data_IF_076896778332
#
_entry.id   IF_076896778332
#
_cell.length_a   1.000
_cell.length_b   1.000
_cell.length_c   1.000
_cell.angle_alpha   90.00
_cell.angle_beta   90.00
_cell.angle_gamma   90.00
#
_symmetry.space_group_name_H-M   'P 1'
#
loop_
_entity.id
_entity.type
_entity.pdbx_description
1 polymer ?
#
# COMPACT_ATOMS: atom_id res chain seq x y z
N UNK A 1 -15.23 -41.32 10.00
CA UNK A 1 -13.96 -40.10 10.99
C UNK A 1 -14.37 -39.01 10.12
N UNK A 2 -15.17 -38.17 10.20
CA UNK A 2 -15.46 -36.92 9.62
C UNK A 2 -14.17 -36.09 9.85
N UNK A 3 -13.58 -35.71 8.47
CA UNK A 3 -12.78 -34.32 8.84
C UNK A 3 -13.72 -33.37 9.63
N UNK A 4 -12.73 -32.54 10.76
CA UNK A 4 -13.62 -31.35 11.38
C UNK A 4 -12.96 -30.55 10.15
N UNK A 5 -13.50 -29.94 9.19
CA UNK A 5 -13.11 -28.46 8.81
C UNK A 5 -13.48 -27.74 9.86
N UNK A 6 -12.30 -26.92 10.33
CA UNK A 6 -11.85 -25.95 11.11
C UNK A 6 -12.11 -24.92 10.21
N UNK A 7 -13.42 -24.17 10.46
CA UNK A 7 -14.43 -23.23 9.98
C UNK A 7 -13.64 -22.15 10.41
N UNK A 8 -12.19 -21.42 9.40
CA UNK A 8 -11.63 -20.59 9.27
C UNK A 8 -12.89 -19.47 9.13
N UNK A 9 -13.33 -18.64 9.88
CA UNK A 9 -14.68 -17.29 9.37
C UNK A 9 -14.12 -16.57 8.01
N UNK A 10 -14.30 -16.81 7.02
CA UNK A 10 -13.82 -16.52 5.67
C UNK A 10 -14.43 -14.57 5.75
N UNK A 11 -13.14 -14.33 6.04
CA UNK A 11 -13.53 -12.58 6.46
C UNK A 11 -12.59 -11.54 5.02
N UNK A 12 -12.59 -12.43 3.89
CA UNK A 12 -11.78 -12.20 2.71
C UNK A 12 -12.39 -11.10 2.14
N UNK A 13 -14.17 -10.81 2.35
CA UNK A 13 -14.89 -9.34 2.34
C UNK A 13 -14.48 -8.14 2.44
N UNK A 14 -14.00 -8.33 3.98
CA UNK A 14 -13.65 -7.37 4.64
C UNK A 14 -12.27 -6.56 4.41
N UNK A 15 -11.36 -7.89 4.34
CA UNK A 15 -9.73 -8.04 3.82
C UNK A 15 -9.64 -6.98 2.54
N UNK A 16 -10.89 -7.43 1.68
CA UNK A 16 -10.81 -6.35 0.20
C UNK A 16 -11.15 -5.10 0.60
N UNK A 17 -12.14 -5.36 1.48
CA UNK A 17 -13.20 -3.68 1.81
C UNK A 17 -11.67 -2.59 1.88
N UNK A 18 -10.84 -3.38 3.02
CA UNK A 18 -9.48 -2.43 3.59
C UNK A 18 -8.59 -2.25 2.74
N UNK A 19 -8.20 -3.19 1.69
CA UNK A 19 -7.48 -2.92 1.04
C UNK A 19 -7.76 -2.19 -0.32
N UNK A 20 -9.18 -1.82 -1.07
CA UNK A 20 -9.31 -1.12 -1.82
C UNK A 20 -9.65 0.23 -1.15
N UNK A 21 -9.88 0.87 0.50
CA UNK A 21 -9.48 1.81 1.08
C UNK A 21 -8.19 2.22 0.93
N UNK A 22 -7.27 1.39 1.30
CA UNK A 22 -5.90 1.41 0.91
C UNK A 22 -5.43 1.92 -0.24
N UNK A 23 -6.14 1.46 -1.52
CA UNK A 23 -5.48 1.95 -2.77
C UNK A 23 -6.28 2.95 -3.53
N UNK A 24 -7.61 3.24 -2.53
CA UNK A 24 -8.14 4.31 -3.33
C UNK A 24 -7.79 5.70 -2.86
N UNK A 25 -7.15 5.24 -1.47
CA UNK A 25 -5.95 6.80 -0.60
C UNK A 25 -4.94 6.64 -1.53
N UNK A 26 -4.31 5.56 -1.87
CA UNK A 26 -3.15 6.36 -2.71
C UNK A 26 -3.41 6.81 -4.08
N UNK A 27 -4.01 6.33 -4.32
CA UNK A 27 -4.78 6.94 -5.95
C UNK A 27 -4.50 8.41 -5.71
N UNK A 28 -5.30 8.81 -4.57
CA UNK A 28 -5.55 10.73 -4.37
C UNK A 28 -3.42 11.31 -3.89
N UNK A 29 -2.84 9.91 -3.23
CA UNK A 29 -1.95 10.67 -2.84
C UNK A 29 -1.09 10.91 -4.59
N UNK A 30 -1.17 9.64 -5.31
CA UNK A 30 -0.37 9.69 -7.08
C UNK A 30 -1.19 10.77 -7.62
N UNK A 31 -2.33 10.92 -7.77
CA UNK A 31 -2.86 11.91 -8.70
C UNK A 31 -2.44 13.62 -8.33
N UNK A 32 -2.26 13.24 -6.69
CA UNK A 32 -2.19 14.88 -5.75
C UNK A 32 -0.34 15.09 -6.26
N UNK A 33 0.49 14.31 -5.82
CA UNK A 33 1.47 14.56 -6.18
C UNK A 33 2.18 14.76 -7.72
N UNK A 34 1.62 13.99 -8.52
CA UNK A 34 1.85 13.76 -10.21
C UNK A 34 1.76 15.52 -10.43
N UNK A 35 0.52 16.01 -10.07
CA UNK A 35 -0.07 17.17 -10.34
C UNK A 35 0.72 18.15 -10.37
N UNK A 36 2.01 18.15 -9.34
CA UNK A 36 2.89 18.93 -8.68
C UNK A 36 4.06 19.09 -9.99
N UNK A 37 4.85 18.09 -10.80
CA UNK A 37 5.18 18.26 -12.34
C UNK A 37 4.51 18.83 -12.98
N UNK A 38 3.22 19.33 -12.83
CA UNK A 38 2.64 20.35 -13.99
C UNK A 38 2.76 21.26 -13.35
N UNK A 39 2.95 21.53 -12.47
CA UNK A 39 2.96 23.33 -12.03
C UNK A 39 4.42 23.88 -11.81
N UNK A 40 4.32 24.86 -12.59
CA UNK A 40 5.84 25.85 -13.05
C UNK A 40 6.68 26.14 -11.20
N UNK A 41 6.25 26.17 -10.57
CA UNK A 41 6.73 26.72 -9.11
C UNK A 41 6.68 24.84 -8.13
N UNK A 42 6.38 24.40 -8.71
CA UNK A 42 6.86 22.78 -7.79
C UNK A 42 7.10 21.85 -9.07
N UNK A 43 7.59 22.00 -9.72
CA UNK A 43 7.94 20.96 -10.93
C UNK A 43 9.80 20.29 -10.69
N UNK A 44 10.35 21.03 -9.84
CA UNK A 44 11.47 20.64 -9.46
C UNK A 44 11.50 20.47 -7.65
N UNK A 45 10.43 20.05 -7.22
CA UNK A 45 10.30 20.72 -5.55
C UNK A 45 10.71 18.84 -5.17
N UNK A 46 12.29 19.39 -4.23
CA UNK A 46 12.75 18.46 -3.84
C UNK A 46 12.16 17.04 -2.81
N UNK A 47 12.30 15.89 -3.23
CA UNK A 47 11.88 15.29 -2.21
C UNK A 47 10.50 14.43 -3.92
N UNK A 48 10.02 15.07 -4.57
CA UNK A 48 8.86 14.53 -5.33
C UNK A 48 9.00 13.31 -6.06
N UNK A 49 10.49 13.54 -6.46
CA UNK A 49 10.74 12.56 -7.45
C UNK A 49 11.61 11.25 -7.13
N UNK A 50 12.02 11.35 -5.54
CA UNK A 50 12.70 10.48 -5.08
C UNK A 50 11.21 9.51 -4.28
N UNK A 51 9.99 10.39 -3.59
CA UNK A 51 8.89 9.78 -3.22
C UNK A 51 8.24 9.40 -4.17
N UNK A 52 7.78 9.67 -5.92
CA UNK A 52 7.80 8.36 -7.04
C UNK A 52 8.46 7.17 -7.62
N UNK A 53 9.36 7.37 -7.23
CA UNK A 53 10.13 6.17 -7.01
C UNK A 53 10.08 5.01 -6.41
N UNK A 54 9.16 5.35 -5.14
CA UNK A 54 9.03 4.61 -4.39
C UNK A 54 7.59 4.19 -4.54
N UNK A 55 6.46 5.02 -5.11
CA UNK A 55 4.84 5.30 -4.81
C UNK A 55 4.81 4.00 -6.01
N UNK A 56 5.58 4.45 -7.17
CA UNK A 56 5.04 3.43 -8.37
C UNK A 56 5.10 1.51 -8.11
N UNK A 57 5.84 1.30 -7.12
CA UNK A 57 5.79 -0.44 -6.79
C UNK A 57 4.71 0.01 -5.81
N UNK A 58 4.98 0.45 -4.88
CA UNK A 58 3.96 0.76 -4.10
C UNK A 58 2.41 0.18 -4.19
N UNK A 59 2.00 1.44 -4.99
CA UNK A 59 0.98 0.65 -6.05
C UNK A 59 0.90 -0.13 -6.83
N UNK A 60 1.84 -0.91 -7.47
CA UNK A 60 1.69 -2.21 -8.12
C UNK A 60 1.52 -3.45 -7.13
N UNK A 61 1.88 -3.34 -5.77
CA UNK A 61 1.62 -4.26 -4.75
C UNK A 61 0.17 -3.81 -4.18
N UNK A 62 -0.13 -3.01 -3.69
CA UNK A 62 -1.40 -2.39 -3.61
C UNK A 62 -2.36 -3.36 -4.29
N UNK A 63 -2.59 -2.81 -5.87
CA UNK A 63 -3.11 -3.20 -7.13
C UNK A 63 -3.30 -4.97 -6.90
N UNK A 64 -2.38 -5.65 -6.69
CA UNK A 64 -1.98 -7.45 -6.36
C UNK A 64 -2.14 -7.56 -5.65
N UNK A 65 -2.11 -6.97 -3.83
CA UNK A 65 -3.34 -7.50 -2.85
C UNK A 65 -4.58 -7.38 -3.37
N UNK A 66 -4.83 -6.14 -3.75
CA UNK A 66 -6.84 -5.94 -4.16
C UNK A 66 -7.27 -7.60 -4.67
N UNK A 67 -6.20 -7.18 -6.01
CA UNK A 67 -6.68 -8.61 -7.05
C UNK A 67 -6.43 -9.98 -6.43
N UNK A 68 -5.88 -10.35 -5.34
CA UNK A 68 -5.34 -11.34 -4.37
C UNK A 68 -6.89 -11.69 -3.99
N UNK A 69 -7.01 -10.64 -3.20
CA UNK A 69 -8.27 -10.80 -1.83
C UNK A 69 -9.37 -11.13 -3.08
N UNK A 70 -9.63 -10.47 -3.90
CA UNK A 70 -10.81 -10.26 -4.78
C UNK A 70 -11.11 -11.53 -5.29
N UNK A 71 -9.80 -12.41 -5.96
CA UNK A 71 -9.87 -14.01 -6.17
C UNK A 71 -10.15 -14.66 -4.56
N UNK A 72 -9.80 -14.90 -3.80
CA UNK A 72 -9.74 -15.36 -2.46
C UNK A 72 -11.55 -15.32 -2.44
N UNK A 73 -11.85 -13.99 -1.89
CA UNK A 73 -13.17 -13.60 -2.31
C UNK A 73 -14.55 -14.03 -2.68
N UNK A 74 -13.77 -14.57 -4.32
CA UNK A 74 -14.87 -15.22 -5.01
C UNK A 74 -14.25 -16.89 -5.02
N UNK A 75 -14.03 -17.36 -4.04
CA UNK A 75 -13.87 -18.64 -3.38
C UNK A 75 -12.48 -19.10 -4.28
N UNK A 76 -11.60 -18.88 -4.54
CA UNK A 76 -10.87 -18.93 -5.16
C UNK A 76 -9.68 -19.77 -3.51
N UNK A 77 -9.02 -21.24 -3.72
CA UNK A 77 -8.56 -21.26 -2.52
C UNK A 77 -6.73 -21.67 -2.19
N UNK A 78 -6.52 -21.40 -3.61
CA UNK A 78 -4.60 -21.74 -3.97
C UNK A 78 -4.06 -21.06 -2.56
N UNK A 79 -3.55 -21.72 -1.79
CA UNK A 79 -2.43 -21.13 -0.69
C UNK A 79 -1.53 -20.20 -1.48
N UNK A 80 -1.01 -20.39 -2.65
CA UNK A 80 0.05 -19.08 -3.07
C UNK A 80 -0.89 -18.05 -3.15
N UNK A 81 -2.14 -17.75 -3.39
CA UNK A 81 -2.59 -16.33 -3.79
C UNK A 81 -2.46 -15.95 -2.39
N UNK A 82 -3.40 -16.55 -1.30
CA UNK A 82 -2.49 -16.06 0.27
C UNK A 82 -1.47 -15.14 0.46
N UNK A 83 -0.15 -16.02 0.14
CA UNK A 83 0.91 -15.83 0.09
C UNK A 83 1.44 -14.70 -1.09
N UNK A 84 1.37 -14.56 -1.98
CA UNK A 84 1.10 -13.38 -2.67
C UNK A 84 0.47 -11.95 -2.15
N UNK A 85 -0.45 -12.12 -2.12
CA UNK A 85 -1.19 -11.11 -1.14
C UNK A 85 -0.36 -10.62 -0.06
N UNK A 86 -0.42 -11.23 1.17
CA UNK A 86 0.50 -10.99 2.42
C UNK A 86 2.19 -10.34 1.93
N UNK A 87 2.69 -10.58 1.00
CA UNK A 87 3.82 -10.14 0.52
C UNK A 87 3.61 -9.12 0.03
N UNK A 88 2.42 -8.91 -1.10
CA UNK A 88 2.34 -7.42 -1.86
C UNK A 88 1.94 -6.58 -0.29
N UNK A 89 0.85 -6.90 0.43
CA UNK A 89 0.56 -6.31 2.16
C UNK A 89 2.05 -5.30 2.35
N UNK A 90 3.41 -6.17 2.53
CA UNK A 90 4.19 -6.11 3.12
C UNK A 90 5.09 -5.47 2.33
N UNK A 91 5.53 -5.54 1.23
CA UNK A 91 6.27 -5.09 0.22
C UNK A 91 5.71 -3.47 0.35
N UNK A 92 4.14 -3.30 0.40
CA UNK A 92 3.27 -1.80 0.01
C UNK A 92 3.79 -1.14 0.97
N UNK A 93 3.62 -1.69 2.15
CA UNK A 93 4.43 -1.22 3.39
C UNK A 93 5.89 -0.28 3.70
N UNK A 94 6.60 -0.93 3.25
CA UNK A 94 7.91 -0.86 3.05
C UNK A 94 8.24 0.19 1.92
N UNK A 95 7.54 -0.27 1.06
CA UNK A 95 7.84 1.50 -0.36
C UNK A 95 7.28 2.48 0.88
N UNK A 96 5.89 2.56 1.43
CA UNK A 96 5.39 3.52 2.20
C UNK A 96 6.04 4.42 3.12
N UNK A 97 6.99 3.38 3.97
CA UNK A 97 8.11 4.04 4.77
C UNK A 97 9.05 5.70 3.58
N UNK A 98 9.30 4.77 2.61
CA UNK A 98 10.08 6.10 1.37
C UNK A 98 9.31 7.05 0.88
N UNK A 99 7.63 6.84 0.81
CA UNK A 99 6.76 7.52 0.39
C UNK A 99 6.54 8.98 1.37
N UNK A 100 6.91 8.40 2.60
CA UNK A 100 6.36 9.22 3.56
C UNK A 100 7.96 10.19 3.66
N UNK A 101 9.19 9.54 3.90
CA UNK A 101 10.44 10.55 3.92
C UNK A 101 10.50 10.97 2.72
N UNK A 102 9.62 11.33 1.35
CA UNK A 102 10.19 12.07 0.53
C UNK A 102 9.12 13.26 0.48
N UNK A 103 7.73 12.83 0.82
CA UNK A 103 6.57 13.93 1.58
C UNK A 103 6.78 14.98 2.26
N UNK A 104 7.65 14.05 3.54
CA UNK A 104 8.41 15.10 4.60
C UNK A 104 9.43 15.94 3.91
N UNK A 105 10.59 15.90 2.78
CA UNK A 105 11.32 16.66 2.02
C UNK A 105 10.44 17.73 1.43
N UNK A 106 9.37 17.35 1.08
CA UNK A 106 8.22 18.15 -0.02
C UNK A 106 7.93 19.15 0.76
N UNK A 107 7.02 19.35 1.70
CA UNK A 107 6.76 19.91 2.74
C UNK A 107 7.53 20.63 3.54
N UNK A 108 8.88 20.61 3.79
CA UNK A 108 10.16 20.97 4.32
C UNK A 108 10.55 22.30 2.82
N UNK A 109 10.59 21.71 1.97
CA UNK A 109 10.72 22.64 0.96
C UNK A 109 9.68 23.38 -0.07
N UNK A 110 9.11 23.15 0.09
CA UNK A 110 7.57 23.72 -0.46
C UNK A 110 7.66 25.37 0.22
N UNK A 111 6.88 26.03 -0.92
CA UNK A 111 6.46 27.30 -0.50
C UNK A 111 5.80 27.30 0.21
N UNK A 112 5.05 28.44 1.11
CA UNK A 112 4.32 28.61 1.80
C UNK A 112 3.09 28.42 1.53
N UNK A 113 3.03 28.56 -0.14
CA UNK A 113 1.54 28.98 -0.86
C UNK A 113 1.26 26.97 -0.92
N UNK A 114 2.08 26.21 -0.80
CA UNK A 114 1.70 24.68 -1.24
C UNK A 114 2.08 24.02 -0.14
N UNK A 115 2.48 24.25 0.96
CA UNK A 115 2.83 23.52 2.13
C UNK A 115 1.75 23.05 2.63
N UNK A 116 0.19 23.93 2.78
CA UNK A 116 -1.04 23.21 3.02
C UNK A 116 -1.67 21.94 1.88
N UNK A 117 -1.01 22.32 0.69
CA UNK A 117 -1.53 21.04 0.08
C UNK A 117 -0.63 19.80 -0.06
N UNK A 118 0.83 20.12 0.31
CA UNK A 118 1.52 18.80 0.55
C UNK A 118 1.14 18.28 2.01
N UNK A 119 0.26 18.73 3.09
CA UNK A 119 -0.11 18.52 4.36
C UNK A 119 -1.56 17.85 3.77
N UNK A 120 -2.21 17.96 2.79
CA UNK A 120 -3.07 16.61 2.27
C UNK A 120 -2.52 16.03 1.94
N UNK A 121 -1.81 15.57 1.19
CA UNK A 121 -1.03 14.51 0.39
C UNK A 121 -0.49 13.39 1.56
N UNK A 122 0.08 14.59 2.92
CA UNK A 122 0.64 13.40 3.39
C UNK A 122 -0.43 12.67 4.41
N UNK A 123 -1.91 13.40 4.51
CA UNK A 123 -2.83 12.98 5.23
C UNK A 123 -3.73 11.89 4.48
N UNK A 124 -3.37 11.90 2.62
CA UNK A 124 -3.97 10.94 2.15
C UNK A 124 -3.23 9.66 2.15
N UNK A 125 -1.86 9.64 2.34
CA UNK A 125 -0.60 8.30 2.62
C UNK A 125 -0.78 8.03 4.35
N UNK A 126 -1.42 8.49 5.10
CA UNK A 126 -1.39 8.42 6.58
C UNK A 126 -2.96 7.47 6.37
N UNK A 127 -3.90 7.71 5.52
CA UNK A 127 -5.03 6.90 5.44
C UNK A 127 -4.55 5.80 4.63
N UNK A 128 -4.04 5.76 3.46
CA UNK A 128 -3.01 4.50 2.85
C UNK A 128 -2.76 3.52 3.53
N UNK A 129 -1.86 3.97 4.16
CA UNK A 129 -1.18 3.10 5.46
C UNK A 129 -1.77 2.87 6.39
N UNK A 130 -2.47 3.51 7.20
CA UNK A 130 -3.51 2.99 8.45
C UNK A 130 -4.72 1.56 7.90
N UNK A 131 -5.18 2.15 6.29
CA UNK A 131 -6.49 1.15 5.86
C UNK A 131 -5.24 -0.61 5.70
N UNK A 132 -3.88 -0.26 5.27
CA UNK A 132 -3.31 -1.09 4.23
C UNK A 132 -2.60 -2.14 5.77
N UNK A 133 -2.33 -1.46 7.19
CA UNK A 133 -2.09 -2.22 8.25
C UNK A 133 -3.18 -2.74 8.95
N UNK A 134 -4.41 -2.00 8.58
CA UNK A 134 -5.65 -2.66 9.13
C UNK A 134 -6.21 -4.29 8.44
N UNK A 135 -5.83 -4.11 6.94
CA UNK A 135 -5.77 -5.09 5.92
C UNK A 135 -5.15 -6.46 6.85
N UNK A 136 -3.71 -6.20 7.10
CA UNK A 136 -2.61 -7.09 7.82
C UNK A 136 -3.28 -7.76 8.65
N UNK A 137 -3.79 -6.96 10.03
CA UNK A 137 -4.53 -7.47 10.91
C UNK A 137 -5.18 -8.54 11.16
N UNK A 138 -6.37 -7.78 9.95
CA UNK A 138 -7.23 -8.92 9.56
C UNK A 138 -7.19 -10.16 9.09
N UNK A 139 -5.97 -10.08 7.91
CA UNK A 139 -5.54 -11.35 7.54
C UNK A 139 -4.66 -11.74 8.68
N UNK A 140 -3.88 -11.70 9.60
CA UNK A 140 -3.24 -12.44 10.51
C UNK A 140 -4.03 -13.44 11.81
N UNK A 141 -5.50 -12.41 11.91
CA UNK A 141 -6.76 -12.91 13.10
C UNK A 141 -7.22 -13.94 12.28
N UNK A 142 -7.34 -14.11 10.72
CA UNK A 142 -7.58 -15.29 10.03
C UNK A 142 -6.54 -16.26 9.94
N UNK A 143 -5.60 -16.36 10.63
CA UNK A 143 -4.63 -17.78 10.87
C UNK A 143 -3.57 -17.51 9.74
N UNK A 144 -3.26 -16.62 9.41
CA UNK A 144 -2.53 -16.36 8.06
C UNK A 144 -0.79 -15.69 8.67
N UNK A 145 0.19 -16.32 8.30
CA UNK A 145 1.29 -15.65 8.61
C UNK A 145 1.42 -14.70 7.51
N UNK A 146 2.32 -13.50 8.11
CA UNK A 146 3.04 -12.47 7.23
C UNK A 146 4.26 -12.68 7.23
N UNK A 147 4.97 -13.05 6.08
CA UNK A 147 6.54 -13.17 5.78
C UNK A 147 7.42 -12.26 6.28
N UNK A 148 8.26 -12.17 7.30
CA UNK A 148 9.54 -11.61 7.92
C UNK A 148 9.83 -10.56 7.14
N UNK A 149 9.99 -9.15 7.43
CA UNK A 149 10.53 -7.80 6.85
C UNK A 149 11.72 -8.10 6.15
N UNK A 150 12.61 -9.18 6.58
CA UNK A 150 14.06 -9.62 6.35
C UNK A 150 14.14 -10.80 5.61
N UNK A 151 12.90 -10.93 4.81
CA UNK A 151 13.03 -11.83 3.91
C UNK A 151 13.64 -11.66 2.27
N UNK A 152 13.16 -10.35 2.19
CA UNK A 152 12.99 -9.49 0.47
C UNK A 152 13.49 -8.84 1.01
N UNK A 153 14.85 -8.09 1.37
CA UNK A 153 16.50 -7.34 0.91
C UNK A 153 17.21 -8.10 0.34
N UNK A 154 17.09 -9.10 -0.30
CA UNK A 154 17.62 -9.98 -1.22
C UNK A 154 17.22 -10.02 -2.65
N UNK A 155 15.68 -9.70 -2.77
CA UNK A 155 14.97 -9.60 -3.84
C UNK A 155 15.47 -8.26 -4.89
N UNK A 156 16.52 -8.18 -5.74
CA UNK A 156 16.71 -7.19 -6.23
C UNK A 156 15.52 -7.12 -7.87
N UNK A 157 14.85 -6.09 -7.92
CA UNK A 157 14.15 -5.93 -8.91
C UNK A 157 13.29 -6.98 -9.98
N UNK A 158 12.48 -7.61 -9.41
CA UNK A 158 11.50 -8.08 -10.34
C UNK A 158 10.08 -7.92 -10.60
N UNK A 159 10.31 -6.84 -11.54
CA UNK A 159 9.25 -5.36 -11.43
C UNK A 159 9.66 -4.16 -11.52
#
# INVERSE_FOLDING_TARGET
MYPYYYYRVNNWDHILMLLRQSLYAEEMVCSMSSELFHIPETKDLEGNDEMHSHLVPASYHRVTAVGSAQRLKNGEQRETIVQTMTTCIINAENQDRKVREGLNTMEQNASQEYKAFIQVIIKWQEQAESYLMQAKEAVKSMGYSMPAENEQQTGEALY
#
